data_IF_735802878497
#
_entry.id   IF_735802878497
#
_cell.length_a   1.000
_cell.length_b   1.000
_cell.length_c   1.000
_cell.angle_alpha   90.00
_cell.angle_beta   90.00
_cell.angle_gamma   90.00
#
_symmetry.space_group_name_H-M   'P 1'
#
loop_
_entity.id
_entity.type
_entity.pdbx_description
1 polymer ?
#
# COMPACT_ATOMS: atom_id res chain seq x y z
N UNK A 1 16.37 5.30 21.03
CA UNK A 1 16.42 6.28 19.90
C UNK A 1 14.68 5.99 19.74
N UNK A 2 14.49 6.97 18.34
CA UNK A 2 12.76 6.73 17.90
C UNK A 2 13.20 6.42 16.90
N UNK A 3 12.28 5.12 16.30
CA UNK A 3 12.32 4.19 15.49
C UNK A 3 11.25 4.89 14.11
N UNK A 4 11.53 4.90 12.68
CA UNK A 4 10.74 5.88 11.87
C UNK A 4 9.99 4.31 10.94
N UNK A 5 8.96 4.91 10.46
CA UNK A 5 8.17 3.51 9.50
C UNK A 5 7.60 4.61 8.94
N UNK A 6 7.75 3.77 6.98
CA UNK A 6 7.73 4.61 6.00
C UNK A 6 6.61 4.20 5.24
N UNK A 7 4.91 4.55 5.19
CA UNK A 7 4.15 3.66 5.36
C UNK A 7 3.86 4.59 3.59
N UNK A 8 4.45 3.42 2.79
CA UNK A 8 4.38 3.71 1.12
C UNK A 8 3.13 2.84 0.52
N UNK A 9 1.73 3.55 0.28
CA UNK A 9 0.93 3.22 -0.75
C UNK A 9 0.28 4.02 -1.68
N UNK A 10 -1.43 3.99 -1.98
CA UNK A 10 -2.08 4.45 -2.87
C UNK A 10 -3.13 5.17 -1.60
N UNK A 11 -4.20 5.22 -2.50
CA UNK A 11 -5.09 6.05 -2.16
C UNK A 11 -5.63 5.65 -0.77
N UNK A 12 -5.55 4.38 -0.55
CA UNK A 12 -6.30 3.48 1.12
C UNK A 12 -5.01 3.76 2.00
N UNK A 13 -4.06 4.00 1.39
CA UNK A 13 -2.76 4.73 2.35
C UNK A 13 -2.50 6.29 2.80
N UNK A 14 -3.19 6.93 1.63
CA UNK A 14 -3.41 8.36 1.79
C UNK A 14 -5.00 8.49 2.64
N UNK A 15 -5.58 7.26 2.83
CA UNK A 15 -7.00 7.59 3.77
C UNK A 15 -8.27 8.49 2.59
N UNK A 16 -8.30 8.08 1.53
CA UNK A 16 -9.67 8.63 0.24
C UNK A 16 -10.89 7.85 1.13
N UNK A 17 -11.89 8.56 1.42
CA UNK A 17 -12.88 7.94 1.68
C UNK A 17 -13.64 6.89 0.39
N UNK A 18 -14.53 6.25 0.49
CA UNK A 18 -15.36 5.31 -0.63
C UNK A 18 -16.23 6.61 -1.58
N UNK A 19 -16.32 6.62 -2.80
CA UNK A 19 -16.35 7.33 -3.55
C UNK A 19 -18.05 6.68 -4.05
N UNK A 20 -18.53 7.91 -4.29
CA UNK A 20 -19.95 7.94 -4.62
C UNK A 20 -20.33 7.97 -6.18
N UNK A 21 -19.15 9.59 -6.52
CA UNK A 21 -19.40 9.26 -7.77
C UNK A 21 -17.42 9.70 -8.17
N UNK A 22 -16.83 9.60 -9.67
CA UNK A 22 -15.80 9.59 -9.93
C UNK A 22 -15.50 11.50 -9.47
N UNK A 23 -16.47 12.10 -10.26
CA UNK A 23 -16.44 13.56 -9.45
C UNK A 23 -16.26 14.16 -8.01
N UNK A 24 -16.51 13.35 -7.20
CA UNK A 24 -16.98 13.13 -5.61
C UNK A 24 -15.25 13.82 -5.16
N UNK A 25 -14.85 14.40 -4.26
CA UNK A 25 -14.06 15.47 -3.93
C UNK A 25 -12.65 14.65 -3.69
N UNK A 26 -11.59 15.38 -3.62
CA UNK A 26 -10.35 14.57 -2.93
C UNK A 26 -10.30 14.87 -1.37
N UNK A 27 -11.81 14.28 -0.66
CA UNK A 27 -11.46 14.40 0.63
C UNK A 27 -10.39 13.18 1.07
N UNK A 28 -10.02 13.62 2.15
CA UNK A 28 -9.24 12.38 2.98
C UNK A 28 -9.92 12.83 4.50
N UNK A 29 -9.65 11.26 5.08
CA UNK A 29 -10.34 11.30 6.33
C UNK A 29 -9.40 11.44 7.41
N UNK A 30 -9.82 12.36 8.32
CA UNK A 30 -9.07 12.66 9.51
C UNK A 30 -7.87 11.54 9.93
N UNK A 31 -7.12 11.98 10.80
CA UNK A 31 -5.56 11.70 11.31
C UNK A 31 -6.26 10.12 12.24
N UNK A 32 -7.17 10.20 12.62
CA UNK A 32 -7.44 9.02 13.82
C UNK A 32 -8.56 7.87 12.94
N UNK A 33 -8.61 8.40 12.00
CA UNK A 33 -8.88 6.96 11.00
C UNK A 33 -7.98 6.44 10.17
N UNK A 34 -6.87 6.82 9.68
CA UNK A 34 -6.40 6.55 8.68
C UNK A 34 -5.59 5.41 9.21
N UNK A 35 -5.53 4.11 8.64
CA UNK A 35 -4.81 2.96 8.85
C UNK A 35 -3.30 3.02 9.74
N UNK A 36 -2.59 3.95 8.70
CA UNK A 36 -1.18 4.38 9.18
C UNK A 36 -0.94 4.70 10.78
N UNK A 37 -1.44 5.99 10.68
CA UNK A 37 -1.91 6.82 12.11
C UNK A 37 -3.05 5.68 13.16
N UNK A 38 -3.69 4.89 12.75
CA UNK A 38 -4.24 4.11 13.55
C UNK A 38 -3.35 3.11 14.32
N UNK A 39 -2.65 2.41 12.90
CA UNK A 39 -1.26 1.66 13.68
C UNK A 39 -0.26 2.13 14.43
N UNK A 40 0.02 3.88 14.23
CA UNK A 40 0.97 4.35 15.26
C UNK A 40 0.35 4.74 16.66
N UNK A 41 -0.88 4.86 16.90
CA UNK A 41 -1.95 4.75 17.94
C UNK A 41 -1.49 3.40 19.00
N UNK A 42 -1.18 2.52 18.08
CA UNK A 42 -1.33 0.84 18.81
C UNK A 42 0.65 0.01 18.71
N UNK A 43 1.20 0.94 18.06
CA UNK A 43 2.84 0.91 18.50
C UNK A 43 3.07 1.64 19.75
N UNK A 44 4.21 0.89 20.05
CA UNK A 44 5.56 1.67 21.16
C UNK A 44 5.37 3.08 20.94
N UNK A 45 5.42 4.06 21.13
CA UNK A 45 5.92 5.62 21.40
C UNK A 45 6.89 5.85 20.86
N UNK A 46 7.76 4.83 21.23
CA UNK A 46 9.07 5.04 19.81
C UNK A 46 9.10 4.83 18.76
N UNK A 47 7.57 4.48 17.93
CA UNK A 47 7.85 4.59 16.61
C UNK A 47 6.83 5.32 16.18
N UNK A 48 7.37 6.04 15.15
CA UNK A 48 7.07 7.52 14.65
C UNK A 48 6.50 6.72 12.54
N UNK A 49 5.12 6.87 12.05
CA UNK A 49 5.15 7.14 10.97
C UNK A 49 5.17 7.77 10.31
N UNK A 50 5.85 7.76 8.93
CA UNK A 50 5.32 8.79 7.85
C UNK A 50 4.09 8.18 6.99
N UNK A 51 3.71 8.79 6.53
CA UNK A 51 2.84 8.74 5.41
C UNK A 51 2.81 8.67 4.23
N UNK A 52 2.72 8.02 3.33
CA UNK A 52 2.83 8.17 1.66
C UNK A 52 2.45 7.57 1.18
N UNK A 53 0.78 7.72 1.27
CA UNK A 53 -0.32 7.59 0.43
C UNK A 53 -0.37 8.55 -0.60
N UNK A 54 0.02 7.85 -1.57
CA UNK A 54 -0.71 9.27 -3.51
C UNK A 54 -2.01 8.17 -4.09
N UNK A 55 -3.31 8.78 -3.99
CA UNK A 55 -4.45 8.38 -4.58
C UNK A 55 -3.99 7.93 -5.99
N UNK A 56 -4.24 7.35 -6.52
CA UNK A 56 -4.13 6.45 -8.06
C UNK A 56 -2.54 6.02 -8.48
N UNK A 57 -1.32 5.75 -7.07
CA UNK A 57 -0.03 5.03 -7.54
C UNK A 57 -0.59 3.91 -7.59
N UNK A 58 0.22 3.53 -8.36
CA UNK A 58 0.62 2.53 -9.21
C UNK A 58 2.12 1.78 -8.52
N UNK A 59 2.20 0.27 -9.00
CA UNK A 59 3.58 -0.40 -7.96
C UNK A 59 4.65 0.10 -8.74
N UNK A 60 4.49 0.06 -10.64
CA UNK A 60 5.41 0.54 -11.72
C UNK A 60 5.27 1.21 -12.72
N UNK A 61 4.06 1.66 -13.06
CA UNK A 61 3.70 2.25 -14.39
C UNK A 61 3.28 3.98 -14.35
N UNK A 62 3.81 4.33 -15.30
CA UNK A 62 2.95 5.61 -15.19
C UNK A 62 1.56 5.67 -15.91
N UNK A 63 0.34 6.51 -15.14
CA UNK A 63 -0.85 6.56 -15.65
C UNK A 63 -1.05 7.61 -16.53
N UNK A 64 -1.42 7.27 -17.72
CA UNK A 64 -1.83 7.74 -19.03
C UNK A 64 -2.97 8.77 -18.73
N UNK A 65 -3.85 8.81 -17.87
CA UNK A 65 -4.74 9.95 -17.54
C UNK A 65 -4.11 10.68 -16.74
N UNK A 66 -3.42 10.37 -15.04
CA UNK A 66 -2.76 10.70 -14.42
C UNK A 66 -1.52 11.45 -14.22
N UNK A 67 -0.61 10.54 -15.04
CA UNK A 67 1.00 10.94 -15.04
C UNK A 67 1.88 10.40 -14.69
N UNK A 68 3.00 10.45 -14.93
CA UNK A 68 4.66 9.83 -14.71
C UNK A 68 4.67 9.23 -13.26
N UNK A 69 4.02 10.66 -12.10
CA UNK A 69 4.19 10.90 -10.75
C UNK A 69 3.82 9.59 -10.34
N UNK A 70 2.43 8.55 -11.11
CA UNK A 70 1.47 7.63 -10.40
C UNK A 70 2.81 6.50 -10.53
N UNK A 71 3.69 6.45 -11.22
CA UNK A 71 4.55 5.31 -11.26
C UNK A 71 5.04 5.40 -9.44
N UNK A 72 5.20 4.11 -8.80
CA UNK A 72 5.50 3.74 -7.89
C UNK A 72 7.32 3.83 -7.09
N UNK A 73 8.03 3.52 -8.76
CA UNK A 73 9.33 3.48 -8.55
C UNK A 73 10.02 5.18 -8.48
N UNK A 74 9.19 5.79 -8.86
CA UNK A 74 9.54 7.53 -8.65
C UNK A 74 9.14 7.89 -7.48
N UNK A 75 7.88 7.38 -6.88
CA UNK A 75 7.62 7.91 -5.66
C UNK A 75 8.78 7.05 -4.58
N UNK A 76 8.78 6.23 -4.66
CA UNK A 76 9.96 5.25 -3.61
C UNK A 76 10.98 5.95 -3.37
N UNK A 77 11.97 6.20 -4.76
CA UNK A 77 12.85 6.68 -4.68
C UNK A 77 13.05 8.53 -4.02
N UNK A 78 12.18 8.89 -4.05
CA UNK A 78 11.92 10.18 -3.97
C UNK A 78 11.73 10.38 -1.94
N UNK A 79 10.56 9.43 -1.43
CA UNK A 79 10.42 9.04 0.08
C UNK A 79 11.29 8.93 0.51
N UNK A 80 12.30 7.48 0.15
CA UNK A 80 13.26 7.27 0.63
C UNK A 80 13.84 8.00 0.62
N UNK A 81 14.81 8.44 -0.48
CA UNK A 81 15.85 10.10 0.07
C UNK A 81 14.68 11.21 0.59
N UNK A 82 13.82 11.57 0.83
CA UNK A 82 13.29 12.90 1.97
C UNK A 82 13.35 12.40 3.22
N UNK A 83 12.89 10.65 3.76
CA UNK A 83 12.66 10.70 5.35
C UNK A 83 13.73 9.85 5.71
N UNK A 84 14.61 9.29 5.27
CA UNK A 84 15.53 9.08 5.74
C UNK A 84 16.14 9.90 6.95
N UNK A 85 16.91 8.89 8.06
CA UNK A 85 16.71 7.02 7.82
C UNK A 85 15.58 6.53 8.48
N UNK A 86 14.99 5.50 8.08
CA UNK A 86 14.04 4.91 8.21
C UNK A 86 14.45 3.45 9.15
N UNK A 87 13.34 2.46 9.48
CA UNK A 87 13.94 1.51 9.79
C UNK A 87 13.23 0.28 9.59
N UNK A 88 11.61 0.65 9.29
CA UNK A 88 10.71 -0.30 8.31
C UNK A 88 10.09 0.27 7.20
N UNK A 89 10.26 -0.31 5.85
CA UNK A 89 9.51 0.38 4.57
C UNK A 89 8.47 -0.50 4.71
N UNK A 90 6.79 -0.04 4.67
CA UNK A 90 5.87 -1.17 4.79
C UNK A 90 5.52 -0.36 2.95
N UNK A 91 4.84 -1.27 2.20
CA UNK A 91 4.77 -1.42 0.82
C UNK A 91 3.24 -2.08 1.05
N UNK A 92 2.02 -1.18 0.47
CA UNK A 92 0.94 -1.39 0.06
C UNK A 92 0.10 -1.24 -1.03
N UNK A 93 0.60 -1.72 -2.44
CA UNK A 93 0.27 -1.39 -3.59
C UNK A 93 -0.52 -2.82 -4.46
N UNK A 94 -0.78 -2.19 -5.55
CA UNK A 94 -1.31 -3.41 -6.60
C UNK A 94 -2.69 -3.03 -6.92
N UNK A 95 -3.75 -2.37 -6.26
CA UNK A 95 -4.83 -1.80 -6.82
C UNK A 95 -5.11 -1.04 -7.59
N UNK A 96 -4.12 -0.36 -7.83
CA UNK A 96 -4.23 0.32 -9.20
C UNK A 96 -4.20 -0.06 -10.14
N UNK A 97 -2.82 -0.44 -10.04
CA UNK A 97 -2.38 -1.83 -11.15
C UNK A 97 -3.49 -2.64 -12.19
N UNK A 98 -4.28 -3.13 -11.39
CA UNK A 98 -5.57 -3.78 -12.03
C UNK A 98 -6.49 -3.17 -12.25
N UNK A 99 -6.63 -1.92 -12.63
CA UNK A 99 -7.49 -1.28 -13.51
C UNK A 99 -7.20 -1.26 -15.13
N UNK A 100 -8.75 -1.71 -15.40
CA UNK A 100 -8.72 -2.15 -17.34
C UNK A 100 -7.38 -1.83 -18.20
N UNK A 101 -7.50 0.10 -17.90
CA UNK A 101 -6.47 0.35 -18.90
C UNK A 101 -4.76 -0.28 -19.14
N UNK A 102 -4.37 -0.78 -17.62
CA UNK A 102 -3.36 -1.07 -18.06
C UNK A 102 -3.14 -2.94 -18.40
N UNK A 103 -4.52 -3.21 -18.50
CA UNK A 103 -4.29 -4.83 -19.04
C UNK A 103 -3.31 -5.55 -18.44
N UNK A 104 -2.93 -5.51 -17.21
CA UNK A 104 -1.99 -7.03 -16.60
C UNK A 104 -2.94 -7.48 -16.02
N UNK A 105 -1.96 -8.81 -16.09
CA UNK A 105 -2.40 -10.24 -15.26
C UNK A 105 -1.91 -9.61 -13.80
N UNK A 106 -2.47 -10.46 -12.68
CA UNK A 106 -1.63 -10.74 -11.20
C UNK A 106 -0.33 -10.87 -11.17
N UNK A 107 0.34 -11.68 -12.05
CA UNK A 107 1.93 -11.88 -11.95
C UNK A 107 2.80 -10.55 -12.32
N UNK A 108 2.28 -10.13 -13.06
CA UNK A 108 2.32 -8.53 -13.69
C UNK A 108 2.45 -7.79 -12.69
N UNK A 109 1.39 -7.40 -12.17
CA UNK A 109 1.32 -6.41 -11.10
C UNK A 109 2.37 -6.81 -9.78
N UNK A 110 2.40 -8.57 -9.57
CA UNK A 110 3.71 -8.98 -8.43
C UNK A 110 4.92 -8.29 -9.47
N UNK A 111 5.12 -8.42 -10.66
CA UNK A 111 6.43 -7.74 -11.24
C UNK A 111 6.67 -6.82 -10.82
N UNK A 112 5.85 -5.78 -10.57
CA UNK A 112 5.81 -4.52 -10.55
C UNK A 112 6.15 -4.44 -9.34
N UNK A 113 5.44 -4.87 -8.17
CA UNK A 113 5.92 -4.61 -6.44
C UNK A 113 7.48 -5.38 -6.02
N UNK A 114 7.45 -6.88 -7.03
CA UNK A 114 9.04 -6.52 -6.78
C UNK A 114 10.14 -5.51 -7.58
N UNK A 115 9.79 -4.58 -8.88
CA UNK A 115 10.20 -3.76 -8.83
C UNK A 115 10.95 -2.61 -7.47
N UNK A 116 9.76 -2.68 -6.89
CA UNK A 116 10.05 -1.28 -5.49
C UNK A 116 10.86 -2.16 -4.90
N UNK A 117 10.77 -3.47 -4.59
CA UNK A 117 11.72 -3.93 -3.53
C UNK A 117 13.29 -4.37 -4.07
N UNK A 118 13.11 -4.21 -4.94
CA UNK A 118 14.82 -4.22 -5.59
C UNK A 118 15.22 -3.09 -5.65
N UNK A 119 14.53 -1.93 -5.54
CA UNK A 119 15.24 -0.78 -4.83
C UNK A 119 15.18 -0.85 -3.62
N UNK A 120 14.48 -1.14 -2.46
CA UNK A 120 14.13 -0.95 -1.30
C UNK A 120 15.81 -1.53 -0.74
N UNK A 121 15.71 -2.99 -1.64
CA UNK A 121 17.10 -3.91 -1.05
C UNK A 121 18.67 -3.49 -1.37
N UNK A 122 18.67 -2.76 -2.91
CA UNK A 122 19.65 -2.28 -3.08
C UNK A 122 20.31 -2.09 -2.02
N UNK A 123 21.81 -2.08 -2.21
CA UNK A 123 23.03 -1.84 -1.14
C UNK A 123 22.85 -0.54 -1.15
N UNK A 124 22.74 0.71 -2.16
CA UNK A 124 22.86 1.99 -2.22
C UNK A 124 21.92 2.28 -0.91
N UNK A 125 20.83 2.22 -0.94
CA UNK A 125 19.62 2.45 -0.41
C UNK A 125 19.77 2.04 1.52
N UNK A 126 19.95 0.25 1.17
CA UNK A 126 20.41 0.43 2.45
C UNK A 126 21.36 0.81 3.62
N UNK A 127 22.40 1.26 2.77
CA UNK A 127 23.58 1.91 3.75
C UNK A 127 22.89 3.12 3.64
N UNK A 128 21.84 4.00 2.77
CA UNK A 128 21.44 5.66 3.72
C UNK A 128 20.95 5.44 4.92
N UNK A 129 20.45 4.21 5.07
CA UNK A 129 19.28 4.50 5.64
C UNK A 129 19.54 3.57 7.21
N UNK A 130 21.04 2.99 7.24
CA UNK A 130 21.31 1.90 7.87
C UNK A 130 21.23 0.79 8.17
N UNK A 131 20.54 0.03 7.09
CA UNK A 131 19.56 -0.59 6.95
C UNK A 131 18.28 -0.63 7.44
N UNK A 132 17.15 -1.08 6.66
CA UNK A 132 15.64 -0.64 7.39
C UNK A 132 14.88 -2.37 6.71
N UNK A 133 14.39 -3.17 7.82
CA UNK A 133 13.28 -3.91 7.35
C UNK A 133 12.12 -3.80 6.03
N UNK A 134 11.55 -4.51 5.59
CA UNK A 134 10.09 -4.52 4.60
C UNK A 134 9.55 -5.22 4.87
N UNK A 135 8.05 -4.74 5.10
CA UNK A 135 6.54 -5.33 5.13
C UNK A 135 6.04 -4.85 3.92
N UNK A 136 5.04 -6.27 3.21
CA UNK A 136 4.59 -5.34 1.99
C UNK A 136 3.27 -6.25 2.78
N UNK A 137 2.66 -5.32 2.11
CA UNK A 137 0.82 -6.46 2.82
C UNK A 137 -0.17 -6.15 1.09
N UNK A 138 -0.42 -7.18 1.06
CA UNK A 138 -1.18 -7.47 -0.07
C UNK A 138 -2.74 -6.92 0.11
N UNK A 139 -2.94 -6.37 -1.27
CA UNK A 139 -4.34 -5.20 -0.85
C UNK A 139 -5.03 -6.30 -0.72
N UNK A 140 -6.59 -5.86 -0.45
CA UNK A 140 -7.72 -7.07 -0.37
C UNK A 140 -8.27 -6.55 -1.45
N UNK A 141 -9.44 -7.71 -2.06
CA UNK A 141 -10.07 -8.30 -2.94
C UNK A 141 -10.65 -6.77 -3.59
N UNK A 142 -10.68 -6.30 -4.74
CA UNK A 142 -11.62 -4.89 -5.22
C UNK A 142 -12.84 -5.48 -5.92
N UNK A 143 -14.21 -5.21 -5.55
CA UNK A 143 -15.25 -5.15 -5.83
C UNK A 143 -15.30 -4.34 -7.01
N UNK A 144 -16.05 -5.26 -8.22
CA UNK A 144 -16.45 -4.34 -9.64
C UNK A 144 -18.04 -3.77 -9.08
N UNK A 145 -17.84 -2.09 -8.57
CA UNK A 145 -19.05 -1.32 -8.24
C UNK A 145 -19.08 -0.42 -8.53
N UNK A 146 -20.41 0.56 -8.53
CA UNK A 146 -20.40 1.90 -9.02
C UNK A 146 -20.00 2.13 -9.61
N UNK A 147 -19.03 3.88 -8.66
CA UNK A 147 -18.76 4.68 -9.34
C UNK A 147 -17.23 4.23 -10.18
N UNK A 148 -16.83 3.33 -9.67
CA UNK A 148 -15.50 2.86 -10.18
C UNK A 148 -15.55 1.47 -11.51
N UNK A 149 -16.96 1.25 -11.00
CA UNK A 149 -16.77 -0.76 -11.72
C UNK A 149 -16.19 -0.45 -13.60
N UNK A 150 -16.47 0.39 -13.89
CA UNK A 150 -15.43 0.31 -15.42
C UNK A 150 -14.18 0.66 -15.10
N UNK A 151 -14.09 0.95 -14.65
CA UNK A 151 -12.19 1.50 -14.74
C UNK A 151 -11.76 0.03 -13.63
N UNK A 152 -12.55 -0.53 -12.76
CA UNK A 152 -11.94 -1.80 -12.20
C UNK A 152 -12.74 -3.21 -13.22
N UNK A 153 -12.94 -2.95 -13.61
CA UNK A 153 -13.15 -4.53 -14.84
C UNK A 153 -12.56 -5.22 -14.86
N UNK A 154 -12.87 -6.83 -14.29
CA UNK A 154 -12.01 -7.48 -13.86
C UNK A 154 -11.03 -7.27 -13.00
N UNK A 155 -11.24 -6.40 -12.30
CA UNK A 155 -10.06 -6.57 -11.51
C UNK A 155 -9.97 -6.98 -10.32
N UNK A 156 -11.63 -7.88 -9.83
CA UNK A 156 -11.88 -8.66 -8.51
C UNK A 156 -11.30 -10.25 -9.01
N UNK A 157 -10.86 -11.02 -10.24
CA UNK A 157 -10.19 -11.88 -10.28
C UNK A 157 -8.66 -11.70 -10.04
N UNK A 158 -8.67 -10.83 -10.76
CA UNK A 158 -6.86 -10.04 -10.53
C UNK A 158 -6.30 -9.77 -8.93
N UNK A 159 -7.15 -9.13 -8.50
CA UNK A 159 -6.89 -8.89 -7.11
C UNK A 159 -6.91 -10.32 -6.23
N UNK A 160 -7.75 -10.72 -6.34
CA UNK A 160 -8.00 -12.36 -5.60
C UNK A 160 -6.82 -13.53 -5.85
N UNK A 161 -5.85 -12.99 -6.75
CA UNK A 161 -4.31 -13.55 -7.01
C UNK A 161 -3.55 -13.34 -6.69
N UNK A 162 -3.40 -11.83 -6.10
CA UNK A 162 -2.30 -11.15 -5.79
C UNK A 162 -1.96 -11.77 -4.52
N UNK A 163 -2.14 -12.10 -3.65
CA UNK A 163 -1.85 -12.99 -2.27
C UNK A 163 -0.89 -14.51 -2.77
N UNK A 164 -1.16 -14.81 -3.15
CA UNK A 164 -0.48 -16.02 -4.13
C UNK A 164 0.82 -15.45 -4.65
N UNK A 165 0.60 -14.27 -5.60
CA UNK A 165 2.29 -14.03 -5.89
C UNK A 165 2.82 -13.08 -4.92
N UNK A 166 2.06 -12.51 -4.42
CA UNK A 166 3.19 -11.30 -3.06
C UNK A 166 3.94 -12.12 -1.39
N UNK A 167 3.19 -13.12 -1.47
CA UNK A 167 3.91 -15.07 -0.96
C UNK A 167 4.67 -15.18 -1.33
N UNK A 168 5.17 -15.44 -3.15
CA UNK A 168 6.37 -15.75 -3.46
C UNK A 168 7.31 -15.06 -3.49
N UNK A 169 7.16 -13.78 -3.83
CA UNK A 169 8.08 -12.16 -3.36
C UNK A 169 8.71 -12.16 -1.70
N UNK A 170 7.75 -12.11 -0.86
CA UNK A 170 8.02 -12.33 0.12
C UNK A 170 9.36 -13.29 0.86
N UNK A 171 8.51 -14.84 0.66
CA UNK A 171 9.68 -15.96 0.88
C UNK A 171 11.83 -15.38 -0.21
N UNK A 172 10.69 -15.02 -1.45
CA UNK A 172 12.12 -15.12 -2.19
C UNK A 172 13.09 -13.60 -1.81
N UNK A 173 12.61 -12.94 -0.88
CA UNK A 173 13.09 -11.47 -0.94
C UNK A 173 13.92 -11.50 0.74
N UNK A 174 12.83 -12.29 2.00
CA UNK A 174 13.06 -12.74 2.90
C UNK A 174 12.06 -11.23 3.67
N UNK A 175 11.31 -10.54 3.33
CA UNK A 175 10.37 -9.67 3.65
C UNK A 175 9.64 -10.28 4.43
N UNK A 176 8.94 -9.12 5.29
CA UNK A 176 7.65 -9.24 6.04
C UNK A 176 6.30 -9.25 4.80
N UNK A 177 5.60 -9.78 5.44
CA UNK A 177 4.02 -10.25 4.69
C UNK A 177 3.08 -10.21 5.73
N UNK A 178 1.60 -9.54 5.10
CA UNK A 178 0.75 -9.24 5.54
C UNK A 178 -0.37 -9.65 4.51
N UNK A 179 -1.54 -10.60 4.46
CA UNK A 179 -2.69 -10.17 3.50
C UNK A 179 -3.98 -9.38 4.12
N UNK A 180 -4.21 -8.01 3.61
CA UNK A 180 -4.79 -7.13 4.38
C UNK A 180 -6.25 -7.73 4.36
N UNK A 181 -6.50 -8.80 3.09
CA UNK A 181 -8.04 -9.33 3.02
C UNK A 181 -8.66 -10.25 4.12
N UNK A 182 -7.52 -10.79 4.93
CA UNK A 182 -7.86 -11.59 6.10
C UNK A 182 -8.42 -10.97 7.07
N UNK A 183 -8.35 -9.38 7.48
CA UNK A 183 -9.05 -8.25 8.51
C UNK A 183 -9.74 -7.61 7.70
N UNK A 184 -10.13 -7.17 6.82
CA UNK A 184 -10.57 -6.42 5.80
C UNK A 184 -11.16 -6.76 4.78
N UNK A 185 -11.84 -5.95 4.26
CA UNK A 185 -12.51 -5.90 3.13
C UNK A 185 -13.02 -4.60 2.36
N UNK A 186 -13.07 -4.59 0.79
CA UNK A 186 -13.46 -2.91 0.27
C UNK A 186 -14.38 -2.50 0.83
N UNK A 187 -14.88 -1.02 0.92
CA UNK A 187 -16.07 -0.60 1.01
C UNK A 187 -17.04 -1.18 -0.62
N UNK A 188 -18.72 -1.40 0.23
CA UNK A 188 -20.10 -1.65 -0.87
C UNK A 188 -20.10 -0.21 -1.60
N UNK A 189 -19.82 1.00 -1.28
CA UNK A 189 -19.71 2.03 -1.80
C UNK A 189 -19.30 2.23 -3.27
N UNK A 190 -18.09 1.67 -3.00
CA UNK A 190 -17.29 1.94 -4.70
C UNK A 190 -16.29 0.81 -4.94
N UNK A 191 -16.44 -0.46 -4.05
CA UNK A 191 -15.25 -1.91 -4.16
C UNK A 191 -14.36 -1.21 -4.04
N UNK A 192 -13.09 -0.53 -3.62
CA UNK A 192 -12.21 -0.03 -3.95
C UNK A 192 -11.36 0.60 -2.33
N UNK A 193 -11.97 1.86 -1.80
CA UNK A 193 -11.49 2.19 -1.22
C UNK A 193 -12.44 1.56 0.98
N UNK A 194 -11.54 1.99 1.49
CA UNK A 194 -11.60 1.68 2.92
C UNK A 194 -12.79 2.36 3.55
N UNK A 195 -13.96 1.46 4.50
CA UNK A 195 -14.96 2.24 5.61
C UNK A 195 -14.06 2.92 6.09
N UNK A 196 -14.31 3.40 8.00
CA UNK A 196 -13.65 4.50 9.09
C UNK A 196 -13.42 2.53 10.02
N UNK A 197 -14.09 1.97 9.68
CA UNK A 197 -13.70 0.87 10.39
C UNK A 197 -12.55 -0.55 10.21
N UNK A 198 -12.66 -0.68 8.59
CA UNK A 198 -11.90 -1.50 7.56
C UNK A 198 -10.56 -0.61 7.98
N UNK A 199 -10.21 1.10 8.17
CA UNK A 199 -9.28 1.06 8.08
C UNK A 199 -8.71 1.12 9.91
N UNK A 200 -9.68 1.30 10.52
CA UNK A 200 -9.44 0.71 12.39
C UNK A 200 -8.76 -0.74 12.10
N UNK A 201 -9.65 -1.51 11.49
CA UNK A 201 -8.95 -3.07 11.70
C UNK A 201 -7.49 -3.50 11.13
N UNK A 202 -7.70 -2.74 10.16
CA UNK A 202 -6.02 -2.78 9.30
C UNK A 202 -5.10 -2.59 10.11
N UNK A 203 -5.23 -1.29 10.93
CA UNK A 203 -4.18 -0.57 11.16
C UNK A 203 -3.84 -1.17 12.42
N UNK A 204 -4.85 -1.65 13.42
CA UNK A 204 -4.70 -2.68 14.31
C UNK A 204 -3.54 -4.36 14.15
N UNK A 205 -4.10 -4.55 13.36
CA UNK A 205 -3.82 -6.14 12.45
C UNK A 205 -2.25 -5.48 12.55
N UNK A 206 -1.93 -4.33 11.45
CA UNK A 206 -0.12 -4.18 10.99
C UNK A 206 0.43 -3.71 12.13
N UNK A 207 -0.03 -3.30 13.15
CA UNK A 207 0.56 -2.93 15.01
C UNK A 207 0.75 -3.81 15.36
N UNK A 208 0.17 -5.34 15.28
CA UNK A 208 0.18 -6.42 16.06
C UNK A 208 1.21 -7.32 15.35
N UNK A 209 1.47 -7.35 14.21
CA UNK A 209 2.26 -7.79 13.07
C UNK A 209 3.31 -7.65 13.45
N UNK A 210 4.01 -5.72 13.47
CA UNK A 210 4.94 -5.32 13.70
C UNK A 210 5.15 -5.35 15.25
N UNK A 211 4.92 -5.37 16.46
CA UNK A 211 5.11 -5.24 17.56
C UNK A 211 5.82 -7.19 18.00
N UNK A 212 4.92 -7.85 17.12
CA UNK A 212 5.54 -9.79 17.09
C UNK A 212 6.93 -9.93 16.72
N UNK A 213 7.23 -9.39 15.45
CA UNK A 213 8.49 -9.24 14.65
C UNK A 213 9.51 -8.26 14.91
N UNK A 214 9.16 -7.58 15.11
CA UNK A 214 10.17 -6.46 15.11
C UNK A 214 10.08 -5.48 16.88
N UNK A 215 10.39 -6.58 17.82
CA UNK A 215 9.78 -5.64 19.25
C UNK A 215 10.56 -4.41 19.46
#
# INVERSE_FOLDING_TARGET
>A
MSKTILAFGDSNTFGTPPMLDRDSNNSRYEEDIRWPMVMQKYLDPYWQVIEEGLPGRTTSLADPEMGDHMNGQIGLKIALASHGPIDLLIIMLGTNDSKIQFGLAAEQIASGLASLLNIAISPDMQRKHDNFDILIITPPHVKEKNALEKIFFNAAEKTAELDKYYSKLAARYKVGKINAGDFIETSETDGVHFDPSEHKALGKAVAKYILNNWP
#
